data_IF_477678089995
#
_entry.id   IF_477678089995
#
_cell.length_a   1.000
_cell.length_b   1.000
_cell.length_c   1.000
_cell.angle_alpha   90.00
_cell.angle_beta   90.00
_cell.angle_gamma   90.00
#
_symmetry.space_group_name_H-M   'P 1'
#
loop_
_entity.id
_entity.type
_entity.pdbx_description
1 polymer ?
#
# COMPACT_ATOMS: atom_id res chain seq x y z
N UNK A 1 7.31 73.62 -11.29
CA UNK A 1 8.22 73.06 -10.47
C UNK A 1 8.19 71.79 -10.25
N UNK A 2 9.08 71.09 -10.41
CA UNK A 2 8.57 69.90 -10.06
C UNK A 2 8.67 69.20 -8.73
N UNK A 3 8.58 68.28 -7.67
CA UNK A 3 8.38 67.62 -6.99
C UNK A 3 7.53 66.09 -7.03
N UNK A 4 7.96 65.45 -7.42
CA UNK A 4 8.50 63.71 -6.79
C UNK A 4 7.91 62.90 -6.04
N UNK A 5 8.01 61.86 -6.62
CA UNK A 5 7.17 60.29 -6.11
C UNK A 5 7.68 60.16 -4.97
N UNK A 6 6.97 59.38 -4.01
CA UNK A 6 7.98 58.45 -2.55
C UNK A 6 6.71 56.81 -2.69
N UNK A 7 7.28 56.17 -3.52
CA UNK A 7 6.62 54.67 -3.34
C UNK A 7 8.08 53.78 -1.74
N UNK A 8 6.79 53.66 -1.36
CA UNK A 8 7.77 52.71 -0.01
C UNK A 8 8.22 51.24 -0.62
N UNK A 9 9.19 50.65 -0.92
CA UNK A 9 9.26 49.10 -0.65
C UNK A 9 9.56 48.34 0.28
N UNK A 10 8.16 47.24 0.21
CA UNK A 10 8.64 46.69 1.64
C UNK A 10 9.16 45.43 1.57
N UNK A 11 10.52 45.17 2.16
CA UNK A 11 11.56 44.13 1.77
C UNK A 11 10.91 43.03 2.83
N UNK A 12 11.22 41.47 2.09
CA UNK A 12 10.94 40.63 2.53
C UNK A 12 12.40 39.81 2.87
N UNK A 13 12.40 39.66 4.31
CA UNK A 13 13.65 39.18 5.21
C UNK A 13 13.71 37.60 4.36
N UNK A 14 14.65 37.37 4.00
CA UNK A 14 14.76 35.71 3.70
C UNK A 14 15.99 35.46 5.21
N UNK A 15 15.22 34.72 5.51
CA UNK A 15 16.34 34.09 6.57
C UNK A 15 16.87 32.63 5.91
N UNK A 16 17.98 32.19 6.48
CA UNK A 16 19.24 31.72 5.56
C UNK A 16 19.25 30.17 5.48
N UNK A 17 20.02 29.75 4.73
CA UNK A 17 19.83 27.89 4.50
C UNK A 17 21.33 27.89 5.97
N UNK A 18 20.87 26.60 6.94
CA UNK A 18 21.93 25.73 7.24
C UNK A 18 22.42 24.77 6.45
N UNK A 19 23.58 24.86 6.01
CA UNK A 19 24.37 23.92 5.42
C UNK A 19 25.12 23.33 6.32
N UNK A 20 25.46 22.33 6.90
CA UNK A 20 25.98 21.52 7.51
C UNK A 20 27.74 21.13 6.85
N UNK A 21 28.67 21.87 7.22
CA UNK A 21 30.32 21.36 6.76
C UNK A 21 30.54 20.39 7.88
N UNK A 22 31.68 19.26 7.66
CA UNK A 22 31.85 18.29 8.06
C UNK A 22 33.59 18.51 7.95
N UNK A 23 34.55 18.71 8.81
CA UNK A 23 35.56 18.62 8.70
C UNK A 23 36.84 18.10 9.78
N UNK A 24 37.68 17.82 9.85
CA UNK A 24 38.81 17.38 11.02
C UNK A 24 39.21 15.78 10.74
N UNK A 25 40.22 15.25 10.75
CA UNK A 25 41.01 14.64 11.22
C UNK A 25 40.56 12.70 11.99
N UNK A 26 41.21 11.96 11.55
CA UNK A 26 42.64 11.31 11.13
C UNK A 26 43.38 11.18 12.35
N UNK A 27 44.15 10.13 13.64
CA UNK A 27 44.10 8.67 12.65
C UNK A 27 42.86 8.13 13.20
N UNK A 28 42.76 6.53 13.95
CA UNK A 28 43.67 5.32 13.92
C UNK A 28 43.29 4.31 13.44
N UNK A 29 43.59 2.73 13.61
CA UNK A 29 43.44 1.49 14.31
C UNK A 29 44.03 0.82 15.10
N UNK A 30 43.62 -0.10 15.81
CA UNK A 30 43.28 -1.64 15.22
C UNK A 30 42.76 -2.73 15.24
N UNK A 31 42.86 -3.41 14.23
CA UNK A 31 42.40 -5.19 14.58
C UNK A 31 40.79 -5.47 14.43
N UNK A 32 40.18 -6.10 13.69
CA UNK A 32 39.06 -7.09 13.20
C UNK A 32 39.33 -7.89 12.30
N UNK A 33 40.20 -8.90 12.28
CA UNK A 33 39.91 -10.10 11.05
C UNK A 33 39.54 -9.88 9.80
N UNK A 34 40.29 -10.38 8.89
CA UNK A 34 40.04 -10.57 7.27
C UNK A 34 38.93 -11.18 6.54
N UNK A 35 38.47 -10.96 5.64
CA UNK A 35 36.91 -11.21 4.63
C UNK A 35 37.88 -12.75 4.10
N UNK A 36 37.19 -13.32 3.50
CA UNK A 36 37.51 -14.20 2.32
C UNK A 36 35.32 -13.97 1.88
N UNK A 37 36.03 -13.48 0.48
CA UNK A 37 34.93 -12.69 -0.28
C UNK A 37 34.70 -14.19 -1.49
N UNK A 38 33.27 -14.96 -1.54
CA UNK A 38 33.43 -15.65 -3.02
C UNK A 38 31.87 -15.51 -3.37
N UNK A 39 31.44 -14.09 -3.83
CA UNK A 39 30.31 -14.22 -4.72
C UNK A 39 30.34 -15.30 -5.78
N UNK A 40 29.27 -16.09 -6.50
CA UNK A 40 28.89 -16.90 -7.30
C UNK A 40 27.32 -16.43 -7.83
N UNK A 41 26.81 -15.88 -8.77
CA UNK A 41 25.46 -15.71 -9.11
C UNK A 41 25.14 -16.83 -10.16
N UNK A 42 23.59 -17.02 -9.47
CA UNK A 42 23.01 -18.58 -10.60
C UNK A 42 21.72 -18.56 -9.24
N UNK A 43 20.85 -17.92 -10.32
CA UNK A 43 19.57 -17.77 -9.91
C UNK A 43 18.66 -18.03 -11.65
N UNK A 44 19.01 -19.47 -11.32
CA UNK A 44 18.55 -20.13 -12.65
C UNK A 44 16.73 -20.37 -12.25
N UNK A 45 16.45 -19.35 -12.29
CA UNK A 45 14.71 -20.00 -12.23
C UNK A 45 13.98 -20.04 -13.83
N UNK A 46 14.18 -21.73 -13.62
CA UNK A 46 13.17 -22.70 -14.44
C UNK A 46 12.25 -22.44 -14.79
N UNK A 47 11.56 -21.93 -15.74
CA UNK A 47 10.00 -21.78 -16.32
C UNK A 47 9.45 -23.07 -16.55
N UNK A 48 8.90 -23.51 -15.90
CA UNK A 48 7.79 -25.01 -16.05
C UNK A 48 6.41 -24.56 -16.91
N UNK A 49 6.32 -24.32 -17.95
CA UNK A 49 5.16 -24.26 -18.62
C UNK A 49 4.17 -25.49 -18.76
N UNK A 50 3.23 -26.11 -18.54
CA UNK A 50 2.59 -26.64 -18.77
C UNK A 50 0.99 -26.32 -18.63
N UNK A 51 0.31 -26.15 -19.67
CA UNK A 51 -1.05 -26.43 -19.97
C UNK A 51 -1.86 -27.49 -19.86
N UNK A 52 -2.18 -27.15 -18.93
CA UNK A 52 -3.94 -28.32 -18.57
C UNK A 52 -4.31 -28.33 -17.10
N UNK A 53 -5.56 -27.90 -17.10
CA UNK A 53 -6.80 -28.25 -15.91
C UNK A 53 -6.03 -27.85 -14.28
N UNK A 54 -4.68 -27.45 -14.15
CA UNK A 54 -4.31 -27.16 -12.86
C UNK A 54 -4.27 -25.62 -12.09
N UNK A 55 -5.24 -26.11 -10.87
CA UNK A 55 -5.01 -25.21 -10.00
C UNK A 55 -3.94 -24.14 -9.19
N UNK A 56 -3.09 -23.58 -9.92
CA UNK A 56 -1.34 -23.16 -9.32
C UNK A 56 -1.87 -22.03 -8.18
N UNK A 57 -2.56 -23.37 -7.05
CA UNK A 57 -1.89 -22.47 -5.85
C UNK A 57 -0.37 -22.26 -5.47
N UNK A 58 -0.15 -21.31 -5.52
CA UNK A 58 0.87 -20.89 -4.38
C UNK A 58 0.72 -21.28 -2.99
N UNK A 59 1.41 -22.35 -2.69
CA UNK A 59 0.95 -22.94 -1.46
C UNK A 59 1.34 -21.99 -0.36
N UNK A 60 0.52 -21.63 0.40
CA UNK A 60 0.85 -21.18 1.75
C UNK A 60 1.46 -22.04 2.60
N UNK A 61 2.64 -21.34 3.41
CA UNK A 61 3.44 -22.26 4.14
C UNK A 61 2.13 -22.19 5.07
N UNK A 62 1.91 -23.84 5.62
CA UNK A 62 0.76 -24.30 6.55
C UNK A 62 1.14 -23.35 7.89
N UNK A 63 1.16 -22.23 7.97
CA UNK A 63 1.01 -21.46 9.06
C UNK A 63 -0.07 -22.05 10.32
N UNK A 64 0.77 -22.65 11.36
CA UNK A 64 -0.16 -22.29 12.77
C UNK A 64 -1.24 -21.11 12.67
N UNK A 65 -2.57 -21.43 13.50
CA UNK A 65 -3.19 -20.60 13.89
C UNK A 65 -2.42 -19.97 15.00
N UNK A 66 -1.40 -19.60 15.13
CA UNK A 66 -0.91 -18.96 16.17
C UNK A 66 -1.78 -17.82 17.25
N UNK A 67 -2.49 -18.67 17.90
CA UNK A 67 -3.63 -17.80 18.60
C UNK A 67 -3.83 -16.26 19.30
N UNK A 68 -2.37 -15.82 19.16
CA UNK A 68 -1.94 -14.91 19.54
C UNK A 68 -1.21 -13.50 19.01
N UNK A 69 -1.65 -13.50 17.43
CA UNK A 69 -0.82 -12.61 16.46
C UNK A 69 -1.52 -11.97 15.79
N UNK A 70 -1.69 -10.42 15.75
CA UNK A 70 -2.64 -9.58 14.88
C UNK A 70 -2.26 -9.79 13.46
N UNK A 71 -3.62 -10.25 12.78
CA UNK A 71 -4.15 -10.15 11.60
C UNK A 71 -4.48 -9.00 10.54
N UNK A 72 -3.61 -7.99 10.23
CA UNK A 72 -4.21 -6.81 9.32
C UNK A 72 -4.00 -6.98 7.63
N UNK A 73 -5.10 -7.18 7.00
CA UNK A 73 -5.27 -7.46 5.80
C UNK A 73 -5.43 -5.68 5.10
N UNK A 74 -4.28 -5.61 4.06
CA UNK A 74 -4.35 -4.55 3.24
C UNK A 74 -4.70 -4.66 1.68
N UNK A 75 -6.28 -4.00 1.02
CA UNK A 75 -6.06 -4.59 0.07
C UNK A 75 -5.54 -3.31 -1.05
N UNK A 76 -4.42 -3.79 -1.94
CA UNK A 76 -3.63 -3.48 -2.63
C UNK A 76 -3.87 -3.44 -4.13
N UNK A 77 -3.18 -2.27 -4.75
CA UNK A 77 -3.52 -2.40 -6.28
C UNK A 77 -2.53 -1.09 -6.97
N UNK A 78 -2.57 -0.99 -8.00
CA UNK A 78 -1.49 0.04 -8.39
C UNK A 78 -2.04 2.11 -8.61
N UNK A 79 -2.46 2.22 -7.10
CA UNK A 79 -3.11 3.30 -6.91
C UNK A 79 -2.39 4.08 -5.84
N UNK A 80 -2.59 5.51 -5.59
CA UNK A 80 -1.62 6.24 -4.78
C UNK A 80 -2.50 5.97 -3.33
N UNK A 81 -3.84 5.71 -3.23
CA UNK A 81 -4.94 5.46 -2.54
C UNK A 81 -4.48 3.84 -1.50
N UNK A 82 -4.16 3.62 -2.07
CA UNK A 82 -3.91 2.15 -1.67
C UNK A 82 -2.09 1.88 -1.02
N UNK A 83 -1.34 2.25 -1.79
CA UNK A 83 -0.18 2.96 -0.82
C UNK A 83 0.01 3.67 0.35
N UNK A 84 -1.32 4.76 0.69
CA UNK A 84 -1.30 5.88 1.08
C UNK A 84 -2.02 4.61 2.71
N UNK A 85 -2.70 3.92 2.24
CA UNK A 85 -3.59 3.27 3.44
C UNK A 85 -2.57 2.22 4.10
N UNK A 86 -1.67 1.25 3.29
CA UNK A 86 -1.08 0.66 4.14
C UNK A 86 0.62 1.14 4.60
N UNK A 87 0.50 2.78 3.97
CA UNK A 87 1.70 3.23 4.78
C UNK A 87 0.76 3.33 6.06
N UNK A 88 -0.40 4.14 6.29
CA UNK A 88 -1.20 4.32 7.42
C UNK A 88 -0.94 3.27 8.77
N UNK A 89 -1.27 1.60 8.09
CA UNK A 89 -1.38 0.14 8.59
C UNK A 89 -0.20 0.45 9.46
N UNK A 90 0.72 0.01 8.25
CA UNK A 90 2.34 0.15 9.28
C UNK A 90 2.87 1.01 10.08
N UNK A 91 2.50 2.04 10.28
CA UNK A 91 2.90 3.32 10.75
C UNK A 91 1.30 3.29 12.42
N UNK A 92 -0.18 3.18 12.83
CA UNK A 92 -0.62 2.72 13.00
C UNK A 92 -1.04 1.70 13.78
N UNK A 93 -0.78 0.97 13.22
CA UNK A 93 -1.68 -0.51 14.11
C UNK A 93 -0.54 -1.62 14.00
N UNK A 94 -0.16 -1.92 13.08
CA UNK A 94 0.77 -2.99 12.77
C UNK A 94 2.24 -2.91 13.83
N UNK A 95 2.34 -3.72 14.66
CA UNK A 95 3.91 -4.03 15.30
C UNK A 95 4.65 -5.08 15.08
N UNK A 96 5.75 -4.67 15.90
CA UNK A 96 6.56 -6.01 15.57
C UNK A 96 5.88 -7.37 15.58
N UNK A 97 6.12 -8.50 14.74
CA UNK A 97 6.03 -9.87 14.92
C UNK A 97 4.20 -10.15 14.41
N UNK A 98 3.27 -9.01 14.03
CA UNK A 98 2.08 -9.03 13.57
C UNK A 98 1.88 -9.64 12.43
N UNK A 99 0.98 -10.42 11.37
CA UNK A 99 1.18 -10.55 10.13
C UNK A 99 0.38 -9.33 9.41
N UNK A 100 0.46 -9.20 7.96
CA UNK A 100 0.06 -8.39 7.37
C UNK A 100 -0.26 -9.47 5.75
N UNK A 101 -1.32 -9.25 6.06
CA UNK A 101 -2.14 -9.86 4.61
C UNK A 101 -2.23 -8.66 3.69
N UNK A 102 -1.13 -8.64 2.48
CA UNK A 102 -1.18 -7.78 1.28
C UNK A 102 -2.31 -8.71 0.01
N UNK A 103 -3.50 -8.15 -0.21
CA UNK A 103 -4.52 -8.61 -1.04
C UNK A 103 -4.43 -8.23 -1.99
N UNK A 104 -3.97 -8.55 -3.20
CA UNK A 104 -4.28 -8.51 -4.75
C UNK A 104 -5.84 -8.70 -5.21
N UNK A 105 -6.70 -8.30 -5.71
CA UNK A 105 -8.01 -8.81 -6.90
C UNK A 105 -8.00 -7.90 -7.91
N UNK A 106 -7.33 -9.20 -8.65
CA UNK A 106 -7.49 -9.05 -9.89
C UNK A 106 -8.72 -9.08 -10.69
N UNK A 107 -8.80 -8.92 -11.71
CA UNK A 107 -10.05 -8.86 -12.55
C UNK A 107 -10.34 -10.06 -13.37
N UNK A 108 -11.30 -10.92 -13.44
CA UNK A 108 -11.00 -11.94 -13.85
C UNK A 108 -10.96 -12.10 -15.62
N UNK A 109 -10.05 -12.77 -16.07
CA UNK A 109 -9.82 -13.14 -17.64
C UNK A 109 -11.00 -13.00 -18.33
N UNK A 110 -12.03 -12.85 -19.33
CA UNK A 110 -12.33 -13.04 -20.35
C UNK A 110 -12.37 -14.39 -21.00
N UNK A 111 -12.90 -15.38 -21.31
CA UNK A 111 -13.04 -16.66 -21.93
C UNK A 111 -12.58 -16.36 -23.36
N UNK A 112 -11.54 -16.79 -23.83
CA UNK A 112 -11.15 -15.88 -25.62
C UNK A 112 -10.34 -14.50 -25.08
N UNK A 113 -10.00 -14.21 -24.36
CA UNK A 113 -8.67 -13.46 -24.40
C UNK A 113 -7.52 -13.39 -24.68
N UNK A 114 -7.02 -12.61 -25.52
CA UNK A 114 -5.25 -12.71 -25.85
C UNK A 114 -4.66 -12.99 -25.06
N UNK A 115 -3.48 -14.43 -24.61
CA UNK A 115 -2.93 -15.19 -23.55
C UNK A 115 -2.00 -13.68 -23.33
N UNK A 116 -1.46 -13.28 -24.12
CA UNK A 116 -0.91 -11.97 -23.92
C UNK A 116 -1.45 -11.07 -22.76
N UNK A 117 -2.48 -10.93 -22.68
CA UNK A 117 -3.22 -10.05 -21.97
C UNK A 117 -3.51 -10.43 -20.35
N UNK A 118 -3.67 -12.24 -20.28
CA UNK A 118 -3.74 -12.64 -18.96
C UNK A 118 -2.37 -13.14 -18.33
N UNK A 119 -0.99 -13.11 -18.94
CA UNK A 119 0.20 -12.98 -18.37
C UNK A 119 0.83 -11.49 -18.31
N UNK A 120 0.02 -10.80 -18.77
CA UNK A 120 0.58 -9.30 -18.54
C UNK A 120 -0.02 -8.54 -17.24
N UNK A 121 -1.32 -9.38 -17.18
CA UNK A 121 -2.10 -9.29 -15.59
C UNK A 121 -1.65 -9.88 -14.63
N UNK A 122 -0.81 -11.02 -14.56
CA UNK A 122 -0.45 -12.08 -13.65
C UNK A 122 0.75 -10.96 -13.23
N UNK A 123 1.38 -10.63 -14.44
CA UNK A 123 3.40 -9.92 -13.90
C UNK A 123 2.47 -8.50 -13.27
N UNK A 124 1.70 -7.90 -13.70
CA UNK A 124 1.17 -7.08 -13.07
C UNK A 124 0.57 -6.62 -11.49
N UNK A 125 0.03 -8.32 -11.67
CA UNK A 125 -0.11 -8.25 -10.16
C UNK A 125 0.54 -8.72 -9.03
N UNK A 126 1.79 -9.75 -9.76
CA UNK A 126 2.97 -9.79 -8.89
C UNK A 126 4.03 -8.86 -8.76
N UNK A 127 3.66 -7.90 -9.34
CA UNK A 127 4.53 -6.19 -9.35
C UNK A 127 4.29 -5.81 -8.38
N UNK A 128 2.73 -5.22 -8.47
CA UNK A 128 1.86 -4.41 -7.14
C UNK A 128 2.31 -5.00 -5.82
N UNK A 129 2.13 -6.76 -5.56
CA UNK A 129 2.60 -7.34 -4.39
C UNK A 129 3.99 -6.82 -3.56
N UNK A 130 5.00 -7.54 -4.64
CA UNK A 130 6.59 -7.26 -4.71
C UNK A 130 6.43 -5.73 -4.32
N UNK A 131 5.81 -5.12 -4.85
CA UNK A 131 6.56 -3.36 -4.12
C UNK A 131 5.57 -2.72 -3.22
N UNK A 132 5.05 -3.56 -2.67
CA UNK A 132 3.98 -3.16 -1.60
C UNK A 132 4.54 -3.95 -0.41
N UNK A 133 4.97 -5.04 -0.60
CA UNK A 133 6.13 -6.41 0.65
C UNK A 133 7.23 -5.59 0.84
N UNK A 134 8.10 -5.17 0.06
CA UNK A 134 9.24 -4.64 -0.30
C UNK A 134 8.54 -2.65 0.73
N UNK A 135 7.65 -2.14 0.43
CA UNK A 135 7.38 -0.95 1.62
C UNK A 135 6.68 -1.45 3.06
N UNK A 136 6.36 -2.70 3.19
CA UNK A 136 6.19 -3.11 4.57
C UNK A 136 8.24 -3.83 5.34
N UNK A 137 8.36 -4.08 4.82
CA UNK A 137 9.99 -4.85 5.10
C UNK A 137 10.50 -3.72 5.35
N UNK A 138 10.59 -2.40 4.33
CA UNK A 138 11.60 -1.01 5.11
C UNK A 138 10.81 -0.58 6.18
N UNK A 139 9.56 -0.26 6.22
CA UNK A 139 9.11 0.63 6.86
C UNK A 139 8.89 -0.44 8.72
N UNK A 140 8.63 -1.61 8.41
CA UNK A 140 8.80 -2.26 9.43
C UNK A 140 9.63 -3.81 9.70
N UNK A 141 11.01 -3.95 9.67
CA UNK A 141 11.68 -4.93 9.34
C UNK A 141 11.26 -5.88 10.71
N UNK A 142 10.48 -7.06 10.76
CA UNK A 142 10.33 -7.82 11.75
C UNK A 142 8.46 -7.76 11.51
N UNK A 143 7.90 -7.44 11.02
CA UNK A 143 6.52 -7.66 10.58
C UNK A 143 6.39 -9.11 9.29
N UNK A 144 5.61 -10.02 9.39
CA UNK A 144 4.92 -11.09 8.66
C UNK A 144 4.26 -10.55 7.70
N UNK A 145 4.79 -10.70 6.78
CA UNK A 145 3.50 -10.39 5.10
C UNK A 145 3.54 -11.63 4.65
N UNK A 146 1.89 -11.61 3.94
CA UNK A 146 1.67 -12.65 3.17
C UNK A 146 1.07 -12.05 2.24
N UNK A 147 1.18 -12.37 1.03
CA UNK A 147 0.69 -11.99 -0.69
C UNK A 147 -0.17 -12.58 -0.82
N UNK A 148 -1.12 -11.86 -0.98
CA UNK A 148 -2.22 -12.81 -1.87
C UNK A 148 -2.87 -12.63 -2.82
N UNK A 149 -2.86 -13.49 -4.10
CA UNK A 149 -3.85 -13.15 -5.35
C UNK A 149 -5.06 -13.37 -5.65
N UNK A 150 -6.31 -12.68 -5.32
CA UNK A 150 -7.75 -13.27 -5.93
C UNK A 150 -8.04 -13.21 -7.23
N UNK A 151 -8.97 -13.50 -7.67
CA UNK A 151 -9.60 -13.16 -8.63
C UNK A 151 -10.75 -13.20 -8.73
N UNK A 152 -11.57 -12.02 -9.19
CA UNK A 152 -13.42 -12.49 -9.46
C UNK A 152 -14.15 -11.23 -9.78
N UNK A 153 -15.00 -11.45 -10.57
CA UNK A 153 -15.55 -10.30 -11.14
C UNK A 153 -16.63 -9.09 -10.08
N UNK A 154 -16.57 -9.91 -8.58
CA UNK A 154 -17.07 -8.99 -8.06
C UNK A 154 -15.99 -8.33 -6.47
N UNK A 155 -15.55 -7.98 -6.63
CA UNK A 155 -13.77 -7.17 -5.82
C UNK A 155 -14.62 -7.10 -4.51
N UNK A 156 -16.13 -6.66 -3.95
CA UNK A 156 -16.28 -6.48 -2.50
C UNK A 156 -16.65 -7.75 -2.37
N UNK A 157 -17.21 -8.73 -2.35
CA UNK A 157 -17.17 -10.30 -1.71
C UNK A 157 -16.08 -11.02 -1.70
N UNK A 158 -15.34 -10.65 -2.86
CA UNK A 158 -13.66 -11.40 -2.66
C UNK A 158 -12.91 -11.34 -1.26
N UNK A 159 -12.81 -9.89 -1.89
CA UNK A 159 -12.25 -8.85 -0.23
C UNK A 159 -12.41 -9.55 1.25
N UNK A 160 -13.69 -9.59 1.00
CA UNK A 160 -14.84 -10.09 2.40
C UNK A 160 -14.58 -11.55 3.05
N UNK A 161 -14.77 -12.18 1.50
CA UNK A 161 -14.72 -13.89 1.98
C UNK A 161 -12.92 -14.15 2.49
N UNK A 162 -12.17 -13.30 1.50
CA UNK A 162 -10.62 -13.73 1.72
C UNK A 162 -10.36 -13.00 3.43
N UNK A 163 -10.87 -12.01 4.16
CA UNK A 163 -10.77 -11.47 4.90
C UNK A 163 -10.92 -12.44 6.09
N UNK A 164 -12.23 -13.31 5.77
CA UNK A 164 -12.74 -14.20 6.57
C UNK A 164 -11.80 -15.70 7.02
N UNK A 165 -11.63 -15.91 5.37
CA UNK A 165 -10.29 -17.00 5.07
C UNK A 165 -9.32 -17.16 5.86
N UNK A 166 -8.63 -15.77 5.81
CA UNK A 166 -7.27 -15.65 6.56
C UNK A 166 -7.04 -15.69 8.05
N UNK A 167 -8.38 -15.23 8.58
CA UNK A 167 -8.29 -15.08 10.40
C UNK A 167 -8.25 -13.37 10.25
N UNK A 168 -8.89 -12.52 9.48
CA UNK A 168 -7.80 -11.12 9.91
C UNK A 168 -9.28 -10.41 10.57
N UNK A 169 -7.95 -9.84 11.81
CA UNK A 169 -9.08 -9.06 12.69
C UNK A 169 -9.17 -7.33 11.99
N UNK A 170 -8.39 -7.30 11.38
CA UNK A 170 -8.90 -5.67 10.75
C UNK A 170 -8.34 -5.56 9.20
N UNK A 171 -9.72 -4.81 8.37
CA UNK A 171 -9.14 -4.62 7.09
C UNK A 171 -9.64 -3.52 6.37
N UNK A 172 -8.15 -2.76 5.85
CA UNK A 172 -7.81 -2.18 5.60
C UNK A 172 -7.78 -1.36 3.97
N UNK A 173 -8.66 -0.59 3.81
CA UNK A 173 -9.11 0.05 2.30
C UNK A 173 -8.60 1.28 1.96
N UNK A 174 -7.95 1.48 1.02
CA UNK A 174 -7.14 2.56 0.52
C UNK A 174 -8.90 3.48 -0.20
N UNK A 175 -9.28 4.55 0.07
CA UNK A 175 -10.15 5.50 -0.14
C UNK A 175 -9.68 6.61 -0.88
N UNK A 176 -10.60 6.55 -2.16
CA UNK A 176 -10.03 8.04 -3.48
C UNK A 176 -10.69 9.35 -2.90
N UNK A 177 -9.99 10.18 -2.69
CA UNK A 177 -9.77 11.67 -2.52
C UNK A 177 -10.68 12.08 -3.94
N UNK A 178 -12.13 12.37 -3.89
CA UNK A 178 -13.01 12.87 -4.99
C UNK A 178 -13.10 14.51 -4.49
N UNK A 179 -12.70 15.64 -5.33
CA UNK A 179 -12.75 16.49 -5.72
C UNK A 179 -14.01 17.32 -5.56
N UNK A 180 -14.15 18.18 -5.26
CA UNK A 180 -15.75 18.92 -5.62
C UNK A 180 -16.29 18.96 -7.58
N UNK A 181 -15.08 19.51 -7.38
CA UNK A 181 -15.30 19.26 -9.72
C UNK A 181 -15.21 18.12 -9.78
N UNK A 182 -14.30 16.87 -9.41
CA UNK A 182 -14.71 15.64 -9.76
C UNK A 182 -16.38 15.09 -9.28
N UNK A 183 -16.62 15.48 -8.17
CA UNK A 183 -18.21 14.98 -8.05
C UNK A 183 -18.98 15.64 -8.80
N UNK A 184 -18.63 16.42 -9.42
CA UNK A 184 -20.00 17.33 -10.21
C UNK A 184 -19.48 16.61 -11.60
N UNK A 185 -18.41 16.47 -12.04
CA UNK A 185 -18.10 15.98 -13.55
C UNK A 185 -18.59 14.48 -13.64
N UNK A 186 -18.64 13.60 -12.46
CA UNK A 186 -18.97 11.93 -11.78
C UNK A 186 -20.45 11.66 -12.17
N UNK A 187 -21.31 12.96 -12.03
CA UNK A 187 -22.71 12.99 -12.07
C UNK A 187 -23.08 12.17 -13.54
N UNK A 188 -22.27 12.68 -14.68
CA UNK A 188 -22.10 11.98 -16.47
C UNK A 188 -21.23 10.90 -16.13
N UNK A 189 -20.37 10.58 -15.71
CA UNK A 189 -19.66 8.83 -15.89
C UNK A 189 -19.67 8.09 -14.89
N UNK A 190 -20.26 6.95 -14.96
CA UNK A 190 -21.03 6.18 -14.32
C UNK A 190 -19.77 5.01 -13.53
N UNK A 191 -18.61 5.52 -13.31
CA UNK A 191 -17.34 5.15 -12.93
C UNK A 191 -17.36 5.44 -11.14
N UNK A 192 -18.27 4.93 -10.33
CA UNK A 192 -18.61 4.75 -9.39
C UNK A 192 -17.83 3.48 -8.28
N UNK A 193 -17.05 2.50 -8.97
CA UNK A 193 -17.09 1.54 -8.56
C UNK A 193 -16.02 1.01 -7.14
N UNK A 194 -15.39 1.57 -7.39
CA UNK A 194 -14.21 1.31 -6.07
C UNK A 194 -14.87 2.08 -5.06
N UNK A 195 -15.69 2.98 -4.72
CA UNK A 195 -16.34 4.11 -3.49
C UNK A 195 -17.67 2.76 -3.42
N UNK A 196 -18.04 1.95 -4.13
CA UNK A 196 -18.82 0.37 -4.13
C UNK A 196 -18.24 -0.20 -3.58
N UNK A 197 -17.22 -0.40 -3.56
CA UNK A 197 -16.45 -1.72 -3.40
C UNK A 197 -15.84 -1.52 -1.83
N UNK A 198 -15.62 -0.51 -1.32
CA UNK A 198 -15.33 -0.16 -0.18
C UNK A 198 -16.86 0.03 0.93
N UNK A 199 -17.79 0.68 0.38
CA UNK A 199 -19.05 0.74 1.38
C UNK A 199 -19.49 -0.64 1.51
N UNK A 200 -19.36 -1.90 0.31
CA UNK A 200 -19.53 -3.25 0.62
C UNK A 200 -18.88 -3.82 1.81
N UNK A 201 -17.77 -3.71 1.54
CA UNK A 201 -16.51 -4.11 2.43
C UNK A 201 -16.81 -3.31 4.15
N UNK A 202 -16.62 -2.58 4.14
CA UNK A 202 -17.51 -2.00 5.47
C UNK A 202 -18.77 -2.64 6.52
N UNK A 203 -19.63 -2.77 5.81
CA UNK A 203 -20.78 -3.20 5.89
C UNK A 203 -20.97 -4.82 6.28
N UNK A 204 -20.42 -5.95 5.01
CA UNK A 204 -20.26 -7.21 5.30
C UNK A 204 -19.34 -7.98 5.81
N UNK A 205 -18.38 -7.20 5.77
CA UNK A 205 -16.86 -7.51 7.06
C UNK A 205 -17.19 -8.05 8.09
N UNK A 206 -17.16 -9.41 7.94
CA UNK A 206 -17.09 -9.95 9.92
C UNK A 206 -15.95 -9.26 10.50
N UNK A 207 -14.85 -8.79 10.37
CA UNK A 207 -14.36 -8.08 11.15
C UNK A 207 -14.16 -6.58 11.02
N UNK A 208 -13.18 -5.74 11.76
CA UNK A 208 -13.16 -4.50 12.05
C UNK A 208 -12.54 -4.11 10.12
N UNK A 209 -13.47 -3.39 9.59
CA UNK A 209 -13.49 -2.78 8.48
C UNK A 209 -13.21 -1.06 8.31
N UNK A 210 -11.90 -0.46 7.88
CA UNK A 210 -12.01 0.48 7.98
C UNK A 210 -11.47 0.87 6.18
N UNK A 211 -11.60 2.20 5.82
CA UNK A 211 -11.13 2.82 4.24
C UNK A 211 -10.81 4.30 5.23
N UNK A 212 -9.41 4.37 4.66
CA UNK A 212 -8.00 5.44 5.00
C UNK A 212 -7.99 5.80 4.25
N UNK A 213 -7.85 7.29 4.20
CA UNK A 213 -7.66 8.79 3.00
C UNK A 213 -6.84 9.68 3.47
N UNK A 214 -5.19 10.09 2.45
CA UNK A 214 -4.80 11.26 2.85
C UNK A 214 -5.76 12.24 2.80
N UNK A 215 -5.49 13.02 4.14
CA UNK A 215 -6.45 14.83 4.70
C UNK A 215 -6.07 15.35 3.36
N UNK A 216 -4.69 15.92 3.67
CA UNK A 216 -3.93 16.79 2.73
C UNK A 216 -2.43 16.21 2.23
N UNK A 217 -1.91 16.95 1.11
CA UNK A 217 -0.74 17.00 0.74
C UNK A 217 0.36 17.45 1.63
N UNK A 218 -0.03 18.68 1.98
CA UNK A 218 0.77 20.21 2.53
C UNK A 218 0.54 19.54 4.10
N UNK A 219 -0.65 19.76 5.01
CA UNK A 219 -0.50 19.46 6.34
C UNK A 219 -0.72 18.14 6.74
N UNK A 220 -0.51 16.94 6.23
CA UNK A 220 -0.55 15.33 6.51
C UNK A 220 -1.69 15.18 6.76
N UNK A 221 -1.31 13.93 7.67
CA UNK A 221 -3.00 13.57 8.68
C UNK A 221 -3.68 12.65 7.24
N UNK A 222 -4.37 11.62 8.20
CA UNK A 222 -5.32 10.46 7.57
C UNK A 222 -6.86 11.02 8.28
N UNK A 223 -8.07 10.65 7.24
CA UNK A 223 -9.09 10.47 7.30
C UNK A 223 -9.43 9.10 7.85
N UNK A 224 -10.45 8.59 8.62
CA UNK A 224 -10.78 7.22 8.34
C UNK A 224 -12.14 7.24 7.77
N UNK A 225 -12.92 6.24 7.57
CA UNK A 225 -14.35 5.54 7.77
C UNK A 225 -14.97 4.11 8.09
N UNK A 226 -15.42 4.31 9.17
CA UNK A 226 -15.76 2.65 9.53
C UNK A 226 -17.19 2.27 9.08
N UNK A 227 -17.80 1.53 9.49
CA UNK A 227 -19.38 1.06 9.67
C UNK A 227 -19.99 2.68 10.23
N UNK A 228 -19.90 2.94 11.31
CA UNK A 228 -20.49 3.86 12.14
C UNK A 228 -20.00 5.47 12.04
N UNK A 229 -18.94 5.43 11.62
CA UNK A 229 -18.31 7.09 11.83
C UNK A 229 -17.41 7.41 10.02
N UNK A 230 -17.89 8.35 9.36
CA UNK A 230 -17.52 8.88 8.35
C UNK A 230 -16.63 10.43 8.18
N UNK A 231 -15.11 10.04 7.79
CA UNK A 231 -14.42 10.92 7.67
C UNK A 231 -13.76 11.22 8.91
N UNK A 232 -13.91 10.82 9.97
CA UNK A 232 -13.05 11.28 11.24
C UNK A 232 -11.83 11.29 10.83
N UNK A 233 -11.02 12.39 11.72
CA UNK A 233 -9.84 12.40 11.71
C UNK A 233 -9.42 11.96 12.92
N UNK A 234 -8.49 10.81 12.87
CA UNK A 234 -7.38 10.77 13.91
C UNK A 234 -6.66 11.85 14.15
N UNK A 235 -6.32 12.50 15.16
CA UNK A 235 -5.00 13.39 15.67
C UNK A 235 -4.09 12.02 15.71
N UNK A 236 -2.82 13.02 14.92
CA UNK A 236 -1.62 11.70 14.76
C UNK A 236 -0.57 12.44 16.10
#
# INVERSE_FOLDING_TARGET
MLALLGCAVSHVSRSPIRTYKKSGSLMEEPEAEKTMFSGNNSTEMMFNSITNGGVVAMKPAADNQSAGNNRVMVVVNQTPEAKHALQWALTHTIQTHDTVVLLHVASPCRKGGNSNSELNNVRTSHDILCSMESMCQTMRPGVHVNCVLQQGKEKGSVIVEAAKQHGVSLLVLGQKRRSKLWRLRSRWSRRRTQAKVINYCIHNSSCMAIAVRRKNRKHGGYLITTKSHKNFWLLA
#
